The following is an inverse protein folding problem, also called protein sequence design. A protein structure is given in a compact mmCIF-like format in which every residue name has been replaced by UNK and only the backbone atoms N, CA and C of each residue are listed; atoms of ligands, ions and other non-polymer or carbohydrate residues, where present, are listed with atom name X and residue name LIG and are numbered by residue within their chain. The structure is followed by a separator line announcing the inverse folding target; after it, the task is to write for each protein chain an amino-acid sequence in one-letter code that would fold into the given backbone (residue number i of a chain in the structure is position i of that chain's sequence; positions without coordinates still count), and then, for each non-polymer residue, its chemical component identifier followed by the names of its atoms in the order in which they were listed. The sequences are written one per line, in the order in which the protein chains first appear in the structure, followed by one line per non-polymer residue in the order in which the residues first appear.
data_IF_394978770850
#
_entry.id   IF_394978770850
#
_cell.length_a   1.000
_cell.length_b   1.000
_cell.length_c   1.000
_cell.angle_alpha   90.00
_cell.angle_beta   90.00
_cell.angle_gamma   90.00
#
_symmetry.space_group_name_H-M   'P 1'
#
loop_
_entity.id
_entity.type
_entity.pdbx_description
1 polymer ?
#
# COMPACT_ATOMS: atom_id res chain seq x y z
N UNK A 1 10.12 -30.20 12.93
CA UNK A 1 8.56 -29.53 12.60
C UNK A 1 8.23 -28.30 13.37
N UNK A 2 8.36 -28.96 14.57
CA UNK A 2 8.09 -27.83 16.06
C UNK A 2 8.81 -27.22 15.98
N UNK A 3 10.04 -27.01 15.84
CA UNK A 3 11.04 -25.64 16.02
C UNK A 3 10.63 -24.74 15.17
N UNK A 4 9.84 -24.90 13.91
CA UNK A 4 9.35 -23.78 12.86
C UNK A 4 8.02 -23.34 13.65
N UNK A 5 7.34 -23.81 14.02
CA UNK A 5 6.15 -23.55 14.43
C UNK A 5 6.32 -22.44 15.74
N UNK A 6 7.26 -22.68 16.83
CA UNK A 6 7.63 -22.12 17.91
C UNK A 6 8.03 -20.27 17.50
N UNK A 7 9.02 -20.83 16.30
CA UNK A 7 9.51 -20.05 15.98
C UNK A 7 8.65 -18.89 15.26
N UNK A 8 7.87 -19.38 14.43
CA UNK A 8 6.86 -18.27 14.23
C UNK A 8 5.97 -18.13 15.12
N UNK A 9 5.52 -18.44 16.25
CA UNK A 9 4.77 -18.00 17.44
C UNK A 9 5.39 -16.81 17.95
N UNK A 10 6.67 -17.05 18.14
CA UNK A 10 7.31 -16.07 18.74
C UNK A 10 7.77 -14.69 17.75
N UNK A 11 8.00 -15.13 16.15
CA UNK A 11 7.75 -14.18 15.22
C UNK A 11 6.50 -13.17 15.29
N UNK A 12 5.41 -13.52 15.31
CA UNK A 12 3.93 -12.89 15.24
C UNK A 12 4.08 -11.86 16.54
N UNK A 13 4.21 -12.70 17.54
CA UNK A 13 3.60 -11.87 19.00
C UNK A 13 5.67 -10.45 18.57
N UNK A 14 6.53 -10.75 18.00
CA UNK A 14 7.31 -9.73 18.38
C UNK A 14 6.93 -8.72 16.95
N UNK A 15 6.47 -9.08 15.60
CA UNK A 15 5.67 -8.33 15.05
C UNK A 15 4.34 -7.68 15.39
N UNK A 16 3.41 -7.90 15.95
CA UNK A 16 2.85 -7.55 16.64
C UNK A 16 3.06 -6.10 17.27
N UNK A 17 4.23 -6.38 18.22
CA UNK A 17 4.48 -5.49 19.50
C UNK A 17 5.32 -4.33 18.30
N UNK A 18 6.07 -4.93 17.20
CA UNK A 18 6.33 -3.37 15.85
C UNK A 18 5.23 -2.42 16.31
N UNK A 19 4.25 -3.51 15.27
CA UNK A 19 3.25 -3.00 15.13
C UNK A 19 2.43 -1.78 15.96
N UNK A 20 2.44 -2.14 16.86
CA UNK A 20 1.98 -1.35 18.25
C UNK A 20 2.70 -0.09 18.72
N UNK A 21 4.09 -0.40 18.81
CA UNK A 21 5.28 0.53 18.97
C UNK A 21 4.88 1.46 18.28
N UNK A 22 4.43 1.40 16.52
CA UNK A 22 4.44 2.24 15.43
C UNK A 22 2.84 3.12 15.83
N UNK A 23 1.73 2.72 16.59
CA UNK A 23 0.15 2.77 16.45
C UNK A 23 -0.45 2.69 15.73
N UNK A 24 0.15 1.46 15.25
CA UNK A 24 -0.78 0.77 13.99
C UNK A 24 -1.27 -0.55 14.64
N UNK A 25 -2.42 -0.77 13.96
CA UNK A 25 -3.11 -2.35 14.25
C UNK A 25 -3.15 -3.29 13.46
N UNK A 26 -2.00 -3.11 12.40
CA UNK A 26 -1.56 -4.18 11.23
C UNK A 26 -0.05 -3.89 11.24
N UNK A 27 0.83 -5.38 10.70
CA UNK A 27 2.19 -5.02 10.49
C UNK A 27 2.13 -4.88 9.11
N UNK A 28 3.30 -4.15 8.48
CA UNK A 28 3.73 -3.48 7.31
C UNK A 28 5.25 -4.29 7.22
N UNK A 29 5.66 -4.06 6.21
CA UNK A 29 7.41 -4.64 5.49
C UNK A 29 8.19 -3.68 6.84
N UNK A 30 7.74 -2.48 7.09
CA UNK A 30 9.05 -1.89 8.17
C UNK A 30 9.38 -2.85 9.15
N UNK A 31 8.05 -3.37 9.96
CA UNK A 31 7.83 -4.69 10.90
C UNK A 31 8.34 -5.89 10.53
N UNK A 32 8.60 -5.83 9.63
CA UNK A 32 9.38 -7.29 8.85
C UNK A 32 10.89 -7.07 8.93
N UNK A 33 11.17 -5.74 8.11
CA UNK A 33 12.63 -5.31 8.12
C UNK A 33 13.35 -5.05 9.33
N UNK A 34 12.56 -4.41 10.60
CA UNK A 34 12.97 -4.51 11.72
C UNK A 34 13.53 -5.87 12.73
N UNK A 35 12.32 -6.95 12.41
CA UNK A 35 12.57 -8.32 12.83
C UNK A 35 13.98 -8.96 11.62
N UNK A 36 14.12 -8.29 10.53
CA UNK A 36 15.30 -9.39 10.00
C UNK A 36 16.45 -8.22 10.28
N UNK A 37 16.52 -7.31 11.24
CA UNK A 37 18.09 -6.74 11.37
C UNK A 37 18.80 -7.45 11.69
N UNK A 38 18.86 -8.41 12.53
CA UNK A 38 20.27 -9.11 12.73
C UNK A 38 20.64 -9.59 11.68
N UNK A 39 19.91 -10.03 10.87
CA UNK A 39 20.50 -10.27 9.71
C UNK A 39 20.54 -9.51 8.44
N UNK A 40 21.88 -8.87 8.15
CA UNK A 40 21.68 -7.54 7.04
C UNK A 40 21.63 -7.77 5.75
N UNK A 41 22.20 -9.11 5.31
CA UNK A 41 21.83 -9.36 4.09
C UNK A 41 20.38 -9.46 3.65
N UNK A 42 19.91 -10.31 4.63
CA UNK A 42 18.16 -10.18 4.60
C UNK A 42 17.54 -9.27 4.39
N UNK A 43 17.80 -7.84 5.60
CA UNK A 43 17.74 -6.92 5.81
C UNK A 43 17.24 -5.92 4.17
N UNK A 44 18.73 -5.99 3.86
CA UNK A 44 18.94 -5.33 2.38
C UNK A 44 18.25 -5.76 1.59
N UNK A 45 18.13 -7.24 1.28
CA UNK A 45 17.54 -8.04 0.33
C UNK A 45 15.57 -7.29 0.16
N UNK A 46 14.73 -7.57 1.85
CA UNK A 46 13.89 -6.96 1.96
C UNK A 46 13.39 -5.50 1.17
N UNK A 47 14.40 -4.57 1.61
CA UNK A 47 14.09 -3.34 1.05
C UNK A 47 14.47 -3.05 -0.03
N UNK A 48 15.64 -3.22 -1.10
CA UNK A 48 15.65 -3.64 -1.88
C UNK A 48 13.90 -4.37 -2.65
N UNK A 49 13.16 -5.28 -2.52
CA UNK A 49 12.27 -5.68 -2.51
C UNK A 49 11.04 -4.91 -2.39
N UNK A 50 10.94 -4.30 -1.15
CA UNK A 50 9.82 -3.26 -1.27
C UNK A 50 10.18 -2.16 -1.74
N UNK A 51 11.14 -1.84 -2.06
CA UNK A 51 11.69 -0.32 -3.20
C UNK A 51 10.79 -0.81 -4.72
N UNK A 52 11.22 -2.09 -4.92
CA UNK A 52 10.90 -2.39 -6.70
C UNK A 52 9.13 -2.44 -6.38
N UNK A 53 8.59 -2.96 -5.63
CA UNK A 53 7.08 -3.19 -5.18
C UNK A 53 6.49 -1.64 -5.41
N UNK A 54 7.20 -0.73 -4.71
CA UNK A 54 6.69 0.99 -5.05
C UNK A 54 6.70 1.11 -6.40
N UNK A 55 7.85 0.91 -6.89
CA UNK A 55 7.97 1.59 -8.37
C UNK A 55 6.99 0.71 -9.02
N UNK A 56 7.02 -0.88 -8.96
CA UNK A 56 5.44 -1.11 -9.54
C UNK A 56 3.81 -0.94 -9.23
N UNK A 57 3.85 -0.32 -8.24
CA UNK A 57 2.69 -0.02 -7.49
C UNK A 57 1.93 1.19 -7.96
N UNK A 58 3.14 2.28 -8.41
CA UNK A 58 3.35 3.52 -9.04
C UNK A 58 3.06 3.55 -10.27
N UNK A 59 3.49 1.96 -11.31
CA UNK A 59 3.13 1.66 -12.74
C UNK A 59 1.63 1.36 -12.72
N UNK A 60 1.21 1.02 -11.86
CA UNK A 60 -0.68 0.03 -11.62
C UNK A 60 -1.35 0.98 -11.39
N UNK A 61 -0.93 2.41 -10.39
CA UNK A 61 -1.76 3.61 -10.65
C UNK A 61 -2.09 4.45 -12.22
N UNK A 62 -1.01 4.58 -11.92
CA UNK A 62 -1.04 4.89 -13.67
C UNK A 62 -1.61 4.69 -14.72
N UNK A 63 -1.94 3.13 -14.78
CA UNK A 63 -2.80 2.45 -15.59
C UNK A 63 -4.11 2.76 -15.37
N UNK A 64 -5.36 3.40 -14.00
CA UNK A 64 -6.09 3.31 -13.83
C UNK A 64 -6.30 4.84 -14.03
N UNK A 65 -5.95 5.94 -14.19
CA UNK A 65 -6.13 7.14 -14.93
C UNK A 65 -6.71 7.35 -16.17
N UNK A 66 -6.91 5.97 -16.76
CA UNK A 66 -7.71 6.51 -18.24
C UNK A 66 -8.91 6.55 -18.05
N UNK A 67 -9.84 7.41 -17.43
CA UNK A 67 -11.37 7.49 -17.82
C UNK A 67 -11.19 9.31 -17.54
N UNK A 68 -11.41 10.13 -18.64
CA UNK A 68 -11.53 11.35 -18.65
C UNK A 68 -13.14 11.07 -18.65
N UNK A 69 -14.17 11.46 -17.44
CA UNK A 69 -15.30 11.66 -17.01
C UNK A 69 -15.34 12.87 -18.13
N UNK A 70 -15.91 13.14 -19.45
CA UNK A 70 -16.44 13.75 -20.33
C UNK A 70 -17.42 14.39 -19.25
N UNK A 71 -17.38 15.47 -18.03
CA UNK A 71 -18.25 16.20 -17.76
C UNK A 71 -18.94 16.89 -18.63
N UNK A 72 -20.32 17.64 -18.71
CA UNK A 72 -21.44 17.87 -19.56
C UNK A 72 -20.83 19.26 -20.08
N UNK A 73 -21.74 19.21 -21.27
CA UNK A 73 -21.77 20.70 -22.00
C UNK A 73 -23.57 20.57 -21.58
N UNK A 74 -23.71 21.21 -20.84
CA UNK A 74 -25.04 22.04 -20.73
C UNK A 74 -25.22 22.81 -22.50
N UNK A 75 -25.80 22.55 -23.16
CA UNK A 75 -25.83 23.37 -24.49
C UNK A 75 -27.32 24.82 -23.86
N UNK A 76 -26.43 25.80 -23.97
CA UNK A 76 -27.31 27.30 -23.41
C UNK A 76 -27.70 27.40 -24.36
N UNK A 77 -28.54 27.27 -25.54
CA UNK A 77 -29.51 27.49 -26.48
C UNK A 77 -31.10 26.77 -26.50
N UNK A 78 -31.34 26.76 -25.21
CA UNK A 78 -32.56 26.09 -25.41
C UNK A 78 -34.06 26.23 -24.40
N UNK A 79 -33.34 27.54 -23.74
CA UNK A 79 -33.75 28.28 -22.47
C UNK A 79 -34.30 29.53 -23.40
N UNK A 80 -34.81 29.75 -24.03
CA UNK A 80 -35.65 31.64 -24.71
C UNK A 80 -37.37 31.00 -25.10
N UNK A 81 -37.68 30.91 -24.00
CA UNK A 81 -39.35 31.65 -24.09
C UNK A 81 -38.98 33.19 -22.86
N UNK A 82 -40.04 34.36 -23.02
CA UNK A 82 -40.94 34.62 -23.59
C UNK A 82 -40.92 35.43 -24.61
N UNK A 83 -42.02 35.88 -25.40
CA UNK A 83 -43.23 36.78 -25.13
C UNK A 83 -44.01 36.15 -26.85
N UNK A 84 -45.52 36.54 -26.64
CA UNK A 84 -46.52 37.07 -25.86
C UNK A 84 -47.73 36.27 -26.28
#
# INVERSE_FOLDING_TARGET
MEYLFFRAEHLSKDLELFAQYAGRKSVNMKDIILFAHQNDHLAASLRFFCNDLKTKEHNLERKRKKNPRREGRVDPYLLRTPDT
#
